data_IF_087503361844
#
_entry.id   IF_087503361844
#
_cell.length_a   1.000
_cell.length_b   1.000
_cell.length_c   1.000
_cell.angle_alpha   90.00
_cell.angle_beta   90.00
_cell.angle_gamma   90.00
#
_symmetry.space_group_name_H-M   'P 1'
#
loop_
_entity.id
_entity.type
_entity.pdbx_description
1 polymer ?
#
# COMPACT_ATOMS: atom_id res chain seq x y z
N UNK A 1 -22.65 -12.28 -5.67
CA UNK A 1 -21.68 -12.23 -6.33
C UNK A 1 -21.21 -13.47 -5.70
N UNK A 2 -20.54 -14.80 -6.73
CA UNK A 2 -19.74 -15.51 -6.45
C UNK A 2 -18.50 -15.86 -6.62
N UNK A 3 -18.08 -16.95 -6.00
CA UNK A 3 -16.69 -17.08 -5.97
C UNK A 3 -16.19 -18.13 -6.36
N UNK A 4 -15.45 -18.47 -7.37
CA UNK A 4 -15.10 -19.40 -8.79
C UNK A 4 -13.38 -19.58 -8.27
N UNK A 5 -13.14 -20.35 -8.40
CA UNK A 5 -12.00 -21.17 -9.08
C UNK A 5 -12.02 -22.38 -10.88
N UNK A 6 -10.96 -22.16 -11.31
CA UNK A 6 -11.25 -22.56 -12.38
C UNK A 6 -10.74 -21.73 -13.91
N UNK A 7 -10.50 -22.40 -14.59
CA UNK A 7 -10.74 -22.26 -15.77
C UNK A 7 -12.20 -21.78 -16.64
N UNK A 8 -12.48 -21.14 -17.78
CA UNK A 8 -13.25 -21.25 -18.16
C UNK A 8 -14.90 -21.04 -17.95
N UNK A 9 -15.26 -19.82 -16.68
CA UNK A 9 -16.81 -20.05 -16.36
C UNK A 9 -17.26 -19.05 -16.27
N UNK A 10 -17.84 -18.52 -17.73
CA UNK A 10 -18.45 -17.16 -17.97
C UNK A 10 -19.50 -16.50 -16.86
N UNK A 11 -19.73 -16.17 -15.86
CA UNK A 11 -20.56 -15.76 -14.98
C UNK A 11 -20.40 -14.32 -14.88
N UNK A 12 -21.17 -13.33 -15.63
CA UNK A 12 -21.26 -11.87 -15.28
C UNK A 12 -21.19 -11.32 -13.63
N UNK A 13 -21.77 -12.27 -12.61
CA UNK A 13 -21.57 -11.89 -11.42
C UNK A 13 -20.28 -12.24 -10.27
N UNK A 14 -19.12 -13.11 -11.13
CA UNK A 14 -18.60 -13.73 -10.31
C UNK A 14 -16.96 -13.47 -10.10
N UNK A 15 -15.99 -13.36 -9.16
CA UNK A 15 -14.76 -12.91 -9.02
C UNK A 15 -14.62 -14.19 -9.12
N UNK A 16 -13.10 -14.44 -10.57
CA UNK A 16 -12.77 -15.84 -10.99
C UNK A 16 -11.24 -15.51 -10.44
N UNK A 17 -10.59 -16.28 -10.20
CA UNK A 17 -9.28 -16.62 -9.65
C UNK A 17 -8.68 -17.94 -10.86
N UNK A 18 -7.67 -17.26 -11.67
CA UNK A 18 -6.75 -17.59 -12.13
C UNK A 18 -5.64 -18.22 -11.90
N UNK A 19 -4.83 -19.47 -11.31
CA UNK A 19 -3.40 -19.60 -10.97
C UNK A 19 -3.24 -19.87 -11.89
N UNK A 20 -1.51 -19.23 -11.89
CA UNK A 20 -0.44 -19.96 -12.67
C UNK A 20 0.17 -20.40 -12.05
N UNK A 21 0.41 -21.70 -11.68
CA UNK A 21 1.19 -22.64 -11.03
C UNK A 21 2.51 -22.82 -11.40
N UNK A 22 3.08 -21.81 -12.91
CA UNK A 22 4.21 -22.11 -12.90
C UNK A 22 5.46 -21.02 -12.46
N UNK A 23 4.52 -19.70 -12.67
CA UNK A 23 5.26 -18.40 -11.71
C UNK A 23 4.46 -18.08 -10.47
N UNK A 24 3.91 -19.01 -10.10
CA UNK A 24 2.96 -18.92 -8.87
C UNK A 24 1.80 -17.85 -8.74
N UNK A 25 1.48 -16.62 -9.42
CA UNK A 25 0.84 -16.01 -10.01
C UNK A 25 -0.83 -15.89 -9.77
N UNK A 26 -1.40 -15.38 -9.20
CA UNK A 26 -3.37 -15.01 -9.40
C UNK A 26 -3.40 -13.88 -10.10
N UNK A 27 -4.54 -14.11 -11.07
CA UNK A 27 -4.54 -13.25 -11.87
C UNK A 27 -6.05 -13.45 -11.81
N UNK A 28 -7.07 -11.82 -11.11
CA UNK A 28 -8.49 -12.01 -11.08
C UNK A 28 -9.08 -10.76 -11.61
N UNK A 29 -10.42 -10.45 -11.83
CA UNK A 29 -11.09 -9.68 -11.99
C UNK A 29 -12.00 -9.00 -10.98
N UNK A 30 -11.84 -8.10 -10.40
CA UNK A 30 -12.82 -7.15 -9.55
C UNK A 30 -14.05 -6.58 -10.37
N UNK A 31 -14.86 -6.51 -9.55
CA UNK A 31 -16.09 -5.60 -9.90
C UNK A 31 -16.06 -4.66 -9.40
N UNK A 32 -16.22 -3.47 -9.60
CA UNK A 32 -16.33 -2.38 -9.57
C UNK A 32 -17.50 -0.91 -10.23
N UNK A 33 -18.82 -0.92 -9.78
CA UNK A 33 -19.44 -0.41 -10.22
C UNK A 33 -19.67 -0.73 -11.43
N UNK A 34 -20.05 -0.31 -12.63
CA UNK A 34 -20.32 -0.75 -14.02
C UNK A 34 -18.95 -1.41 -14.28
N UNK A 35 -17.72 -0.89 -14.10
CA UNK A 35 -16.56 -1.36 -14.34
C UNK A 35 -15.75 -2.43 -13.83
N UNK A 36 -14.91 -3.26 -14.29
CA UNK A 36 -14.11 -4.49 -13.89
C UNK A 36 -12.57 -4.36 -14.02
N UNK A 37 -11.92 -4.67 -13.11
CA UNK A 37 -10.20 -3.49 -12.83
C UNK A 37 -9.46 -5.57 -12.40
N UNK A 38 -9.09 -5.62 -13.58
CA UNK A 38 -7.62 -7.05 -13.47
C UNK A 38 -6.67 -6.53 -12.14
N UNK A 39 -6.69 -7.92 -11.30
CA UNK A 39 -5.36 -7.76 -10.50
C UNK A 39 -4.85 -8.84 -10.32
N UNK A 40 -3.54 -8.70 -10.23
CA UNK A 40 -1.99 -9.56 -10.44
C UNK A 40 -1.71 -9.63 -8.78
N UNK A 41 -1.79 -11.18 -8.11
CA UNK A 41 -1.00 -11.22 -6.62
C UNK A 41 -0.04 -12.20 -7.43
N UNK A 42 1.73 -11.79 -7.24
CA UNK A 42 2.91 -12.56 -7.21
C UNK A 42 3.28 -13.18 -6.20
N UNK A 43 4.12 -14.16 -6.20
CA UNK A 43 4.75 -15.51 -5.26
C UNK A 43 3.72 -15.85 -4.14
N UNK A 44 2.36 -16.59 -4.87
CA UNK A 44 1.43 -17.19 -4.09
C UNK A 44 1.36 -18.41 -4.09
N UNK A 45 1.52 -19.13 -2.73
CA UNK A 45 1.77 -20.56 -2.88
C UNK A 45 0.27 -21.09 -2.75
N UNK A 46 -0.13 -21.88 -3.83
CA UNK A 46 -1.12 -22.59 -4.44
C UNK A 46 -1.88 -23.03 -2.81
N UNK A 47 -1.35 -23.89 -2.23
CA UNK A 47 -1.85 -24.31 -0.92
C UNK A 47 -2.51 -23.93 0.09
N UNK A 48 -1.31 -22.38 0.39
CA UNK A 48 -2.20 -21.27 0.95
C UNK A 48 -3.25 -20.39 0.68
N UNK A 49 -3.52 -20.28 -0.47
CA UNK A 49 -4.40 -19.40 -1.11
C UNK A 49 -5.68 -20.53 -0.90
N UNK A 50 -5.62 -21.72 -1.08
CA UNK A 50 -6.72 -22.61 -1.44
C UNK A 50 -7.51 -22.78 -0.23
N UNK A 51 -6.86 -23.47 0.90
CA UNK A 51 -7.00 -23.52 1.75
C UNK A 51 -7.72 -22.49 2.89
N UNK A 52 -6.87 -21.50 2.37
CA UNK A 52 -7.11 -20.08 3.26
C UNK A 52 -7.65 -19.12 2.85
N UNK A 53 -8.25 -19.13 1.60
CA UNK A 53 -9.35 -18.17 1.48
C UNK A 53 -10.74 -17.92 2.00
N UNK A 54 -11.16 -17.10 2.17
CA UNK A 54 -12.50 -16.66 3.06
C UNK A 54 -13.03 -15.47 2.31
N UNK A 55 -14.55 -16.07 1.78
CA UNK A 55 -15.43 -15.24 1.42
C UNK A 55 -16.68 -14.81 2.58
N UNK A 56 -16.89 -13.86 2.62
CA UNK A 56 -17.60 -12.77 4.18
C UNK A 56 -19.09 -12.33 3.26
N UNK A 57 -19.75 -12.86 3.46
CA UNK A 57 -21.00 -12.57 3.46
C UNK A 57 -22.04 -11.71 4.09
N UNK A 58 -22.90 -10.57 3.94
CA UNK A 58 -23.38 -9.46 4.41
C UNK A 58 -24.68 -11.02 4.59
N UNK A 59 -25.73 -9.86 5.58
CA UNK A 59 -27.29 -10.11 5.95
C UNK A 59 -28.29 -10.27 4.62
N UNK A 60 -27.53 -9.54 3.41
CA UNK A 60 -28.07 -9.40 2.55
C UNK A 60 -27.46 -10.45 1.35
N UNK A 61 -26.63 -11.19 1.42
CA UNK A 61 -26.59 -11.97 0.94
C UNK A 61 -25.33 -11.61 -0.13
N UNK A 62 -25.25 -9.94 -0.28
CA UNK A 62 -23.90 -9.52 -0.78
C UNK A 62 -22.60 -9.96 -0.22
N UNK A 63 -21.92 -10.11 -1.20
CA UNK A 63 -20.55 -10.36 -0.77
C UNK A 63 -19.58 -9.33 -0.04
N UNK A 64 -19.05 -9.00 0.99
CA UNK A 64 -18.85 -7.73 1.75
C UNK A 64 -16.94 -8.05 1.07
N UNK A 65 -16.29 -8.87 1.52
CA UNK A 65 -15.08 -8.95 1.00
C UNK A 65 -14.34 -10.50 0.94
N UNK A 66 -13.14 -10.53 0.59
CA UNK A 66 -12.33 -11.52 0.29
C UNK A 66 -11.39 -11.84 0.99
N UNK A 67 -11.18 -12.39 1.80
CA UNK A 67 -9.43 -12.52 2.32
C UNK A 67 -8.56 -13.79 2.21
N UNK A 68 -7.14 -13.90 1.80
CA UNK A 68 -6.72 -15.50 2.38
C UNK A 68 -5.22 -15.23 3.00
N UNK A 69 -4.58 -15.93 3.44
CA UNK A 69 -3.30 -16.00 4.62
C UNK A 69 -2.30 -16.53 3.64
N UNK A 70 -1.29 -15.50 3.61
CA UNK A 70 -0.56 -15.80 2.43
C UNK A 70 0.46 -15.19 3.17
N UNK A 71 1.47 -16.25 2.62
CA UNK A 71 3.00 -16.24 3.70
C UNK A 71 3.04 -15.86 5.15
N UNK A 72 1.89 -16.38 5.76
CA UNK A 72 1.17 -16.12 6.84
C UNK A 72 0.74 -14.86 7.60
N UNK A 73 0.30 -14.19 6.44
CA UNK A 73 -0.51 -12.58 6.45
C UNK A 73 -1.61 -12.81 6.32
N UNK A 74 -3.02 -12.23 6.48
CA UNK A 74 -3.86 -12.03 6.33
C UNK A 74 -3.91 -10.63 5.01
N UNK A 75 -4.20 -11.34 3.68
CA UNK A 75 -4.17 -10.38 2.82
C UNK A 75 -5.47 -10.02 2.13
N UNK A 76 -6.15 -9.03 1.61
CA UNK A 76 -7.34 -8.74 1.47
C UNK A 76 -7.07 -8.75 -0.15
N UNK A 77 -8.70 -9.31 -0.74
CA UNK A 77 -8.41 -9.67 -2.26
C UNK A 77 -9.52 -8.99 -2.64
N UNK A 78 -10.43 -8.42 -1.85
CA UNK A 78 -11.84 -8.01 -2.84
C UNK A 78 -12.63 -7.26 -0.99
N UNK A 79 -13.13 -5.88 -1.34
CA UNK A 79 -13.84 -5.43 -0.42
C UNK A 79 -15.08 -4.99 -1.22
N UNK A 80 -16.46 -4.93 -0.93
CA UNK A 80 -17.49 -4.40 -1.13
C UNK A 80 -17.95 -2.74 -0.62
N UNK A 81 -17.40 -1.80 -1.57
CA UNK A 81 -18.29 -0.72 -0.68
C UNK A 81 -19.65 -0.56 -1.14
N UNK A 82 -20.00 0.15 -0.04
CA UNK A 82 -21.81 0.54 -0.11
C UNK A 82 -22.16 1.94 -1.13
N UNK A 83 -21.14 2.65 -1.08
CA UNK A 83 -21.30 4.22 -1.25
C UNK A 83 -19.78 4.62 -1.55
N UNK A 84 -19.89 5.86 -1.72
CA UNK A 84 -18.37 7.12 -1.58
C UNK A 84 -18.14 7.19 -0.44
N UNK A 85 -18.96 7.44 0.50
CA UNK A 85 -18.76 7.86 2.05
C UNK A 85 -18.07 6.76 2.61
N UNK A 86 -18.68 5.23 2.82
CA UNK A 86 -18.22 4.05 2.57
C UNK A 86 -16.51 3.76 2.79
N UNK A 87 -15.98 4.31 1.48
CA UNK A 87 -15.39 4.53 0.25
C UNK A 87 -14.36 5.46 1.48
N UNK A 88 -14.49 6.56 1.97
CA UNK A 88 -13.64 7.13 2.39
C UNK A 88 -13.27 7.14 3.83
N UNK A 89 -14.24 6.60 4.25
CA UNK A 89 -14.26 5.92 5.90
C UNK A 89 -13.45 4.44 5.82
N UNK A 90 -13.45 3.81 4.77
CA UNK A 90 -12.25 2.55 5.58
C UNK A 90 -11.45 3.02 4.98
N UNK A 91 -10.91 3.68 3.98
CA UNK A 91 -9.72 4.42 3.21
C UNK A 91 -8.94 5.00 4.57
N UNK A 92 -9.96 5.97 5.27
CA UNK A 92 -9.27 6.86 5.97
C UNK A 92 -8.81 6.03 7.49
N UNK A 93 -9.52 4.96 7.84
CA UNK A 93 -9.39 3.68 8.96
C UNK A 93 -8.16 3.04 8.69
N UNK A 94 -7.73 2.50 7.23
CA UNK A 94 -6.69 1.85 7.11
C UNK A 94 -5.51 2.94 7.31
N UNK A 95 -5.65 4.26 6.84
CA UNK A 95 -4.54 5.27 6.18
C UNK A 95 -3.61 5.43 7.98
N UNK A 96 -4.92 5.99 8.94
CA UNK A 96 -4.19 6.15 10.07
C UNK A 96 -3.88 4.46 10.60
N UNK A 97 -3.95 3.14 10.46
CA UNK A 97 -3.59 2.36 10.90
C UNK A 97 -2.39 1.59 10.51
N UNK A 98 -2.21 1.72 9.09
CA UNK A 98 -1.05 1.49 8.44
C UNK A 98 0.29 2.89 8.66
N UNK A 99 -0.47 4.13 8.99
CA UNK A 99 0.65 5.23 9.29
C UNK A 99 1.25 5.07 10.60
N UNK A 100 0.03 3.96 11.83
CA UNK A 100 0.41 4.23 12.96
C UNK A 100 2.04 2.83 12.97
N UNK A 101 1.34 1.72 12.09
CA UNK A 101 2.62 0.93 12.15
C UNK A 101 3.91 0.88 11.65
N UNK A 102 3.79 2.18 10.77
CA UNK A 102 5.29 2.45 10.21
C UNK A 102 5.52 3.91 11.09
N UNK A 103 5.18 4.82 12.06
CA UNK A 103 5.58 5.31 12.83
C UNK A 103 6.01 4.14 14.04
N UNK A 104 5.21 3.19 14.70
CA UNK A 104 6.26 2.17 14.97
C UNK A 104 7.62 1.99 14.99
N UNK A 105 7.76 2.13 14.20
CA UNK A 105 9.28 1.50 13.07
C UNK A 105 10.04 2.81 13.20
N UNK A 106 9.55 3.83 12.59
CA UNK A 106 10.39 5.13 12.58
C UNK A 106 10.78 5.89 13.99
N UNK A 107 9.69 5.67 15.08
CA UNK A 107 9.94 5.32 16.22
C UNK A 107 11.06 4.60 16.86
N UNK A 108 11.85 3.48 16.24
CA UNK A 108 12.79 2.55 16.84
C UNK A 108 13.81 3.23 15.83
N UNK A 109 14.44 4.08 15.14
CA UNK A 109 15.33 4.86 14.72
C UNK A 109 16.42 5.42 16.09
N UNK A 110 16.90 5.51 16.08
CA UNK A 110 17.78 5.87 17.36
C UNK A 110 18.80 7.09 17.19
N UNK A 111 19.73 7.24 15.94
CA UNK A 111 20.59 8.16 15.78
C UNK A 111 19.90 9.53 15.38
N UNK A 112 20.98 10.25 14.82
CA UNK A 112 20.57 11.79 14.34
C UNK A 112 19.82 11.82 12.88
N UNK A 113 18.74 12.13 12.91
CA UNK A 113 17.62 11.83 11.16
C UNK A 113 18.27 13.15 10.77
N UNK A 114 18.95 13.29 9.59
CA UNK A 114 18.68 14.25 8.79
C UNK A 114 17.98 14.51 7.87
N UNK A 115 17.35 13.62 7.37
CA UNK A 115 16.35 13.35 6.61
C UNK A 115 14.84 12.36 6.68
N UNK A 116 13.40 12.85 6.66
CA UNK A 116 12.52 11.64 6.90
C UNK A 116 11.63 12.36 5.29
N UNK A 117 12.05 11.21 4.47
CA UNK A 117 11.60 10.85 3.54
C UNK A 117 9.97 10.19 3.48
N UNK A 118 8.93 10.49 2.62
CA UNK A 118 7.97 10.07 2.04
C UNK A 118 8.05 9.85 0.56
N UNK A 119 7.87 8.36 0.53
CA UNK A 119 7.94 8.21 -1.24
C UNK A 119 6.76 7.64 -1.55
N UNK A 120 6.07 8.04 -2.34
CA UNK A 120 4.93 7.40 -3.10
C UNK A 120 4.84 7.05 -4.55
N UNK A 121 4.25 6.43 -5.37
CA UNK A 121 3.73 6.06 -6.47
C UNK A 121 2.70 5.87 -7.26
N UNK A 122 1.96 5.71 -7.90
CA UNK A 122 0.39 5.26 -8.56
C UNK A 122 0.80 5.29 -10.11
N UNK A 123 0.22 4.33 -10.39
CA UNK A 123 0.21 4.54 -12.18
C UNK A 123 -1.36 3.83 -12.49
N UNK A 124 -1.66 3.52 -11.36
CA UNK A 124 -3.48 3.25 -11.74
C UNK A 124 -3.29 1.51 -11.36
N UNK A 125 -2.10 0.98 -11.71
CA UNK A 125 -1.73 -0.39 -11.48
C UNK A 125 -1.36 -1.13 -10.52
N UNK A 126 -0.47 -0.05 -10.36
CA UNK A 126 1.09 -0.18 -8.96
C UNK A 126 0.49 1.31 -8.23
N UNK A 127 0.64 0.57 -6.82
CA UNK A 127 1.06 1.16 -6.25
C UNK A 127 1.85 1.25 -5.21
N UNK A 128 2.44 2.13 -4.31
CA UNK A 128 3.65 2.30 -3.72
C UNK A 128 3.65 3.66 -2.60
N UNK A 129 3.77 3.04 -1.16
CA UNK A 129 4.06 4.46 -0.19
C UNK A 129 5.10 3.53 1.21
N UNK A 130 6.08 4.54 1.10
CA UNK A 130 7.18 4.11 1.76
C UNK A 130 7.94 5.32 2.56
N UNK A 131 8.36 4.95 3.79
CA UNK A 131 9.10 6.06 4.43
C UNK A 131 10.89 5.72 4.25
N UNK A 132 11.91 6.85 4.52
CA UNK A 132 13.11 6.47 4.72
C UNK A 132 13.92 7.41 5.43
N UNK A 133 14.23 6.88 6.50
CA UNK A 133 14.95 8.07 7.44
C UNK A 133 16.86 8.32 6.76
N UNK A 134 16.95 9.10 6.44
CA UNK A 134 18.51 9.36 6.08
C UNK A 134 19.59 9.75 7.29
N UNK A 135 20.57 9.82 7.72
CA UNK A 135 21.21 10.25 9.15
C UNK A 135 22.55 11.08 8.53
N UNK A 136 22.89 12.15 9.99
CA UNK A 136 23.73 12.74 9.77
C UNK A 136 25.14 12.85 8.77
N UNK A 137 25.81 10.62 9.47
CA UNK A 137 26.38 10.78 8.05
C UNK A 137 25.91 10.28 6.96
N UNK A 138 24.96 9.82 6.54
CA UNK A 138 24.47 9.61 5.02
C UNK A 138 24.73 11.02 4.33
N UNK A 139 24.02 12.27 4.94
CA UNK A 139 23.81 13.15 4.26
C UNK A 139 25.14 13.71 3.89
N UNK A 140 26.04 13.79 4.89
CA UNK A 140 27.33 14.51 4.77
C UNK A 140 27.97 13.28 3.89
N UNK A 141 27.99 12.21 3.58
CA UNK A 141 28.60 11.40 2.33
C UNK A 141 28.42 11.92 1.22
N UNK A 142 26.52 11.81 1.00
CA UNK A 142 26.06 12.65 -0.37
C UNK A 142 26.26 13.72 -0.53
N UNK A 143 27.38 14.81 0.69
CA UNK A 143 26.98 16.46 0.06
C UNK A 143 28.38 16.39 -1.02
N UNK A 144 29.44 14.98 -0.11
CA UNK A 144 30.76 15.55 -0.85
C UNK A 144 30.73 14.44 -2.37
N UNK A 145 29.76 13.48 -2.26
CA UNK A 145 29.95 12.64 -3.51
C UNK A 145 29.63 13.84 -4.51
N UNK A 146 28.46 14.43 -4.57
CA UNK A 146 27.41 15.17 -5.14
C UNK A 146 27.57 16.74 -4.91
N UNK A 147 28.19 17.29 -6.14
CA UNK A 147 28.42 19.15 -5.89
C UNK A 147 26.92 20.02 -5.78
N UNK A 148 25.65 19.15 -5.97
CA UNK A 148 24.80 19.89 -6.38
C UNK A 148 23.99 20.07 -4.42
N UNK A 149 23.71 21.22 -4.42
CA UNK A 149 23.18 21.63 -3.06
C UNK A 149 21.65 20.83 -3.07
N UNK A 150 20.93 20.36 -4.26
CA UNK A 150 20.09 19.50 -3.43
C UNK A 150 19.77 18.17 -3.38
N UNK A 151 21.31 17.67 -3.53
CA UNK A 151 21.34 16.14 -3.70
C UNK A 151 20.96 15.68 -2.13
N UNK A 152 21.05 16.14 -1.44
CA UNK A 152 20.88 15.51 0.12
C UNK A 152 19.26 15.26 0.19
N UNK A 153 18.80 16.23 -0.42
CA UNK A 153 17.22 15.88 -0.84
C UNK A 153 16.40 14.89 -1.75
N UNK A 154 16.72 13.94 -2.18
CA UNK A 154 16.72 13.25 -3.27
C UNK A 154 16.80 11.83 -2.15
N UNK A 155 16.26 11.06 -1.93
CA UNK A 155 15.61 9.75 -0.99
C UNK A 155 16.50 9.40 -2.19
N UNK A 156 16.61 8.58 -3.23
CA UNK A 156 17.54 7.90 -4.19
C UNK A 156 18.90 7.75 -4.01
N UNK A 157 19.48 8.99 -3.47
CA UNK A 157 20.64 8.50 -3.01
C UNK A 157 21.25 8.25 -1.66
N UNK A 158 20.08 8.07 -0.93
CA UNK A 158 20.39 7.12 0.49
C UNK A 158 20.41 5.71 0.31
N UNK A 159 21.11 4.71 1.20
CA UNK A 159 20.79 3.60 1.30
C UNK A 159 19.18 3.30 1.02
N UNK A 160 18.35 2.08 0.27
CA UNK A 160 17.67 1.39 0.28
C UNK A 160 16.61 0.75 1.33
N UNK A 161 17.08 1.67 2.25
CA UNK A 161 16.04 0.73 3.71
C UNK A 161 15.09 1.58 4.13
N UNK A 162 13.85 1.02 3.25
CA UNK A 162 12.61 1.33 3.29
C UNK A 162 11.76 0.50 4.58
N UNK A 163 11.09 1.99 5.26
CA UNK A 163 10.13 1.48 6.17
C UNK A 163 8.68 1.26 5.71
N UNK A 164 8.03 0.34 5.05
CA UNK A 164 6.88 0.06 3.99
C UNK A 164 5.50 -0.26 5.40
N UNK A 165 4.13 0.21 4.84
CA UNK A 165 3.12 -0.16 5.34
C UNK A 165 2.65 -1.37 4.08
N UNK A 166 1.28 -1.91 4.70
CA UNK A 166 0.92 -3.06 3.84
C UNK A 166 0.49 -1.91 2.49
N UNK A 167 1.44 -2.15 1.77
CA UNK A 167 1.11 -1.73 -0.01
C UNK A 167 0.24 -2.40 -0.84
N UNK A 168 0.05 -3.72 -0.60
CA UNK A 168 -0.98 -4.76 -0.92
C UNK A 168 -2.47 -4.70 -0.38
N UNK A 169 -2.29 -4.01 0.79
CA UNK A 169 -3.93 -3.74 1.02
C UNK A 169 -4.45 -2.45 0.78
N UNK A 170 -3.43 -1.52 0.46
CA UNK A 170 -3.36 -0.38 -0.45
C UNK A 170 -3.94 -0.54 -1.34
N UNK A 171 -3.47 -1.22 -2.10
CA UNK A 171 -3.68 -1.66 -3.54
C UNK A 171 -5.30 -2.39 -3.87
N UNK A 172 -5.37 -3.16 -2.98
CA UNK A 172 -6.98 -3.34 -2.82
C UNK A 172 -7.80 -2.83 -2.55
N UNK A 173 -7.73 -2.00 -1.50
CA UNK A 173 -8.72 -0.79 -0.93
C UNK A 173 -9.05 0.25 -2.05
N UNK A 174 -7.73 0.77 -2.53
CA UNK A 174 -7.70 1.79 -3.88
C UNK A 174 -8.43 1.14 -4.92
N UNK A 175 -8.18 0.26 -5.50
CA UNK A 175 -8.54 -0.71 -6.40
C UNK A 175 -10.15 -0.95 -6.46
N UNK A 176 -10.46 -1.26 -5.04
CA UNK A 176 -12.27 -1.70 -5.14
C UNK A 176 -13.19 -0.55 -4.88
N UNK A 177 -12.47 0.40 -5.25
CA UNK A 177 -13.37 2.18 -4.73
C UNK A 177 -13.58 2.39 -6.42
N UNK A 178 -14.63 2.98 -6.45
CA UNK A 178 -15.41 3.82 -7.48
C UNK A 178 -14.51 4.64 -8.05
N UNK A 179 -14.40 5.64 -9.23
CA UNK A 179 -13.52 6.50 -9.38
C UNK A 179 -11.89 6.18 -9.86
N UNK A 180 -11.30 7.25 -10.57
CA UNK A 180 -9.99 6.97 -10.54
C UNK A 180 -9.28 7.11 -9.42
N UNK A 181 -8.33 5.66 -9.64
CA UNK A 181 -7.84 4.86 -8.78
C UNK A 181 -6.76 6.27 -7.56
N UNK A 182 -6.12 6.55 -8.75
CA UNK A 182 -5.12 7.94 -8.29
C UNK A 182 -5.68 8.79 -7.00
N UNK A 183 -6.99 9.39 -7.34
CA UNK A 183 -7.41 9.95 -6.29
C UNK A 183 -7.73 9.53 -4.96
N UNK A 184 -8.06 8.30 -4.75
CA UNK A 184 -8.40 7.49 -3.77
C UNK A 184 -6.97 7.32 -3.28
N UNK A 185 -6.00 7.07 -3.92
CA UNK A 185 -4.50 6.99 -3.75
C UNK A 185 -3.89 8.06 -2.99
N UNK A 186 -4.06 9.34 -3.64
CA UNK A 186 -3.88 10.65 -3.34
C UNK A 186 -4.55 10.95 -2.02
N UNK A 187 -5.68 10.36 -1.67
CA UNK A 187 -6.62 10.55 -0.15
C UNK A 187 -5.76 9.92 0.57
N UNK A 188 -5.08 8.60 0.56
CA UNK A 188 -4.84 7.94 1.36
C UNK A 188 -3.37 8.48 2.05
N UNK A 189 -2.68 8.48 0.66
CA UNK A 189 -1.23 9.59 0.90
C UNK A 189 -1.34 10.59 2.20
N UNK A 190 -2.59 11.52 1.56
CA UNK A 190 -2.24 12.80 2.44
C UNK A 190 -2.65 12.42 3.80
N UNK A 191 -3.38 11.66 4.14
CA UNK A 191 -3.99 10.86 5.53
C UNK A 191 -2.43 10.59 6.31
N UNK A 192 -1.96 9.63 5.35
CA UNK A 192 -0.68 8.67 5.95
C UNK A 192 0.13 10.24 6.37
N UNK A 193 0.73 10.63 5.43
CA UNK A 193 1.97 11.57 5.41
C UNK A 193 1.44 12.61 6.16
N UNK A 194 0.42 13.10 6.28
CA UNK A 194 0.12 14.19 7.75
C UNK A 194 0.75 13.14 9.03
N UNK A 195 -0.19 12.79 8.98
CA UNK A 195 -0.16 11.55 10.28
C UNK A 195 0.92 11.20 10.80
N UNK A 196 2.11 10.77 9.84
CA UNK A 196 3.40 10.73 10.00
C UNK A 196 4.05 11.79 10.40
N UNK A 197 3.59 13.31 9.58
CA UNK A 197 4.68 14.21 10.27
C UNK A 197 4.32 14.85 11.59
N UNK A 198 2.59 14.34 12.43
CA UNK A 198 2.55 14.42 13.31
C UNK A 198 2.62 14.03 14.66
N UNK A 199 2.85 12.84 14.67
CA UNK A 199 3.25 12.13 15.45
C UNK A 199 4.50 11.04 15.36
N UNK A 200 5.19 10.70 14.35
CA UNK A 200 6.60 10.57 14.15
C UNK A 200 7.80 11.87 14.05
N UNK A 201 7.80 12.77 13.59
CA UNK A 201 8.48 13.67 13.54
C UNK A 201 8.96 14.40 15.03
N UNK A 202 7.78 14.56 16.24
CA UNK A 202 8.20 14.94 17.16
C UNK A 202 9.10 14.34 18.03
N UNK A 203 9.34 13.06 17.75
CA UNK A 203 9.64 11.76 18.49
C UNK A 203 11.64 11.80 18.12
N UNK A 204 12.07 12.11 16.83
CA UNK A 204 12.86 11.67 16.08
C UNK A 204 14.01 13.25 17.10
N UNK A 205 14.85 12.32 16.76
CA UNK A 205 16.52 13.50 17.32
C UNK A 205 16.78 13.70 15.85
N UNK A 206 16.86 15.10 15.66
CA UNK A 206 16.88 15.84 14.56
C UNK A 206 18.49 16.39 13.99
N UNK A 207 19.06 16.76 12.87
CA UNK A 207 20.14 17.79 12.93
C UNK A 207 19.44 19.22 12.83
N UNK A 208 19.94 20.20 12.71
CA UNK A 208 19.57 21.75 12.76
C UNK A 208 18.72 21.95 11.50
N UNK A 209 19.57 21.04 10.32
CA UNK A 209 18.96 21.68 8.55
C UNK A 209 18.11 20.14 8.38
N UNK A 210 17.41 19.58 9.47
CA UNK A 210 16.36 18.80 9.44
C UNK A 210 15.21 18.97 8.17
N UNK A 211 15.05 18.28 7.51
CA UNK A 211 13.76 18.27 6.23
C UNK A 211 12.73 17.13 6.36
N UNK A 212 11.80 17.01 6.60
CA UNK A 212 10.48 15.88 6.47
C UNK A 212 10.14 16.49 4.68
N UNK A 213 10.42 15.19 3.38
CA UNK A 213 10.05 15.61 2.11
C UNK A 213 9.32 14.83 1.83
N UNK A 214 7.83 14.62 1.16
CA UNK A 214 7.09 13.71 0.77
C UNK A 214 6.60 14.32 -0.83
N UNK A 215 7.05 13.21 -1.61
CA UNK A 215 7.06 13.25 -2.70
C UNK A 215 6.39 12.18 -4.00
N UNK A 216 6.13 12.16 -4.96
CA UNK A 216 5.87 11.23 -5.98
C UNK A 216 6.75 11.48 -6.60
N UNK A 217 7.49 9.58 -6.73
CA UNK A 217 8.62 9.22 -7.28
C UNK A 217 8.21 8.88 -9.10
N UNK A 218 9.22 8.93 -9.88
CA UNK A 218 8.52 8.77 -11.27
C UNK A 218 9.31 7.05 -11.59
#
# INVERSE_FOLDING_TARGET
>A
MLLIFGKDIDRENAIIFDYDERYQIIDYVIPVGEDRRGMTLYSVPEDDFIRTMRAVYGKDEILQNVTATLNGHETLLYIHYENEEHVKQELRKFAIRNADAMIEQIQQFTDVAARLFIDYFCDGEYMDYHAMIGTAEQMEAIRQKYPDEDCSDNSGNYPSEFIEGDNEMLKTLVRCAQGYPSENFQYVVDIMSKHIEEYALPTLRKTEDFKYICNEYD
#
